data_IF_004364239532
#
_entry.id   IF_004364239532
#
_cell.length_a   1.000
_cell.length_b   1.000
_cell.length_c   1.000
_cell.angle_alpha   90.00
_cell.angle_beta   90.00
_cell.angle_gamma   90.00
#
_symmetry.space_group_name_H-M   'P 1'
#
loop_
_entity.id
_entity.type
_entity.pdbx_description
1 polymer ?
#
# COMPACT_ATOMS: atom_id res chain seq x y z
N UNK A 1 39.37 -2.37 0.26
CA UNK A 1 38.92 -1.91 -1.07
C UNK A 1 37.50 -2.96 -1.56
N UNK A 2 36.56 -2.66 -0.80
CA UNK A 2 35.48 -3.34 -1.12
C UNK A 2 34.52 -2.12 -2.54
N UNK A 3 34.37 -3.35 -3.81
CA UNK A 3 33.29 -2.59 -4.54
C UNK A 3 32.28 -2.76 -4.03
N UNK A 4 31.58 -1.34 -3.92
CA UNK A 4 30.43 -1.06 -3.89
C UNK A 4 29.48 -1.13 -5.08
N UNK A 5 28.67 -3.03 -4.89
CA UNK A 5 27.63 -2.74 -6.08
C UNK A 5 26.83 -2.20 -5.46
N UNK A 6 27.40 -1.01 -6.43
CA UNK A 6 25.54 0.07 -6.80
C UNK A 6 24.26 -0.70 -6.91
N UNK A 7 23.55 -0.14 -5.67
CA UNK A 7 22.18 -0.56 -6.23
C UNK A 7 21.99 0.85 -6.92
N UNK A 8 21.92 0.68 -8.16
CA UNK A 8 21.95 1.95 -9.13
C UNK A 8 20.50 2.17 -8.89
N UNK A 9 19.58 3.50 -9.25
CA UNK A 9 18.13 3.94 -9.01
C UNK A 9 17.22 3.56 -10.21
N UNK A 10 18.10 2.64 -10.83
CA UNK A 10 17.59 1.39 -12.01
C UNK A 10 16.77 0.57 -11.38
N UNK A 11 16.60 0.49 -10.23
CA UNK A 11 15.04 -1.04 -9.70
C UNK A 11 14.02 0.63 -9.71
N UNK A 12 14.31 2.22 -9.33
CA UNK A 12 13.19 2.74 -9.37
C UNK A 12 13.05 3.07 -11.04
N UNK A 13 14.22 3.15 -12.10
CA UNK A 13 13.97 3.67 -12.91
C UNK A 13 13.32 2.52 -14.34
N UNK A 14 13.16 1.23 -13.66
CA UNK A 14 12.60 0.38 -14.16
C UNK A 14 11.00 0.93 -14.21
N UNK A 15 10.52 1.90 -13.87
CA UNK A 15 9.30 2.35 -13.63
C UNK A 15 9.04 2.80 -15.09
N UNK A 16 9.82 3.40 -15.54
CA UNK A 16 9.29 4.07 -16.78
C UNK A 16 8.39 3.42 -18.01
N UNK A 17 9.24 1.78 -18.10
CA UNK A 17 8.33 1.30 -19.02
C UNK A 17 7.63 0.39 -18.21
N UNK A 18 7.45 0.10 -16.86
CA UNK A 18 6.56 -0.76 -16.23
C UNK A 18 4.90 0.33 -15.96
N UNK A 19 5.14 1.82 -15.93
CA UNK A 19 3.76 2.64 -16.26
C UNK A 19 3.49 2.88 -17.95
N UNK A 20 4.41 2.86 -18.28
CA UNK A 20 4.14 3.27 -19.63
C UNK A 20 3.21 2.19 -20.31
N UNK A 21 3.41 0.83 -19.71
CA UNK A 21 2.53 -0.43 -20.29
C UNK A 21 0.87 -0.30 -19.48
N UNK A 22 1.79 0.20 -18.26
CA UNK A 22 0.39 0.49 -17.24
C UNK A 22 -0.91 1.36 -18.04
N UNK A 23 -0.37 2.40 -18.39
CA UNK A 23 -1.54 3.44 -18.76
C UNK A 23 -1.63 3.86 -20.40
N UNK A 24 -0.66 2.98 -20.98
CA UNK A 24 -0.80 3.41 -22.76
C UNK A 24 -1.79 2.69 -23.26
N UNK A 25 -2.19 1.90 -23.08
CA UNK A 25 -3.11 0.92 -24.34
C UNK A 25 -4.77 0.85 -23.38
N UNK A 26 -5.47 1.08 -23.95
CA UNK A 26 -6.86 0.57 -23.69
C UNK A 26 -7.44 -0.94 -22.78
N UNK A 27 -8.29 -0.80 -21.69
CA UNK A 27 -8.47 -1.64 -20.45
C UNK A 27 -8.53 -2.83 -21.28
N UNK A 28 -7.76 -4.21 -21.57
CA UNK A 28 -8.23 -5.45 -21.82
C UNK A 28 -7.21 -5.72 -21.39
N UNK A 29 -7.53 -7.17 -20.12
CA UNK A 29 -6.89 -8.26 -19.97
C UNK A 29 -5.40 -8.11 -18.81
N UNK A 30 -4.54 -7.51 -18.33
CA UNK A 30 -3.50 -7.39 -17.43
C UNK A 30 -3.34 -6.68 -16.50
N UNK A 31 -4.30 -6.14 -16.23
CA UNK A 31 -4.45 -5.27 -14.84
C UNK A 31 -3.92 -5.67 -13.30
N UNK A 32 -3.95 -7.16 -12.87
CA UNK A 32 -4.42 -7.99 -11.68
C UNK A 32 -2.35 -7.80 -10.88
N UNK A 33 -1.70 -7.26 -11.49
CA UNK A 33 0.03 -7.73 -10.39
C UNK A 33 0.34 -6.48 -9.72
N UNK A 34 -0.50 -5.36 -10.21
CA UNK A 34 0.24 -3.92 -9.66
C UNK A 34 0.23 -3.88 -7.77
N UNK A 35 -0.95 -4.15 -7.17
CA UNK A 35 -1.07 -3.97 -5.90
C UNK A 35 -0.40 -5.27 -4.91
N UNK A 36 -0.38 -6.27 -5.73
CA UNK A 36 0.49 -7.85 -5.32
C UNK A 36 1.96 -7.24 -5.37
N UNK A 37 2.62 -6.20 -6.38
CA UNK A 37 3.68 -5.70 -6.09
C UNK A 37 4.07 -4.81 -5.19
N UNK A 38 2.87 -3.73 -5.26
CA UNK A 38 3.16 -2.34 -4.08
C UNK A 38 3.43 -3.16 -2.67
N UNK A 39 2.26 -4.43 -2.60
CA UNK A 39 1.79 -4.73 -1.24
C UNK A 39 3.38 -5.41 -0.99
N UNK A 40 3.84 -6.27 -1.95
CA UNK A 40 5.08 -7.34 -1.02
C UNK A 40 6.48 -5.89 -1.02
N UNK A 41 7.02 -5.68 -1.59
CA UNK A 41 7.79 -4.20 -1.45
C UNK A 41 7.15 -3.68 -0.32
N UNK A 42 6.23 -3.28 0.30
CA UNK A 42 5.68 -2.69 1.47
C UNK A 42 5.97 -3.32 2.46
N UNK A 43 5.50 -4.82 2.57
CA UNK A 43 5.96 -5.73 3.37
C UNK A 43 7.20 -5.94 3.55
N UNK A 44 8.36 -6.59 2.52
CA UNK A 44 8.98 -7.16 2.45
C UNK A 44 10.62 -6.23 2.37
N UNK A 45 10.26 -5.27 1.77
CA UNK A 45 11.31 -4.52 1.30
C UNK A 45 12.01 -3.87 2.21
N UNK A 46 13.85 -3.83 2.59
CA UNK A 46 14.65 -3.41 3.46
C UNK A 46 14.88 -2.23 2.84
N UNK A 47 14.38 -1.86 1.81
CA UNK A 47 15.12 -0.08 1.54
C UNK A 47 14.64 0.65 2.54
N UNK A 48 15.24 1.70 2.16
CA UNK A 48 14.44 2.93 3.39
C UNK A 48 13.10 3.68 3.06
N UNK A 49 12.77 3.72 1.59
CA UNK A 49 11.57 4.52 1.42
C UNK A 49 10.18 3.43 2.51
N UNK A 50 10.49 2.23 1.63
CA UNK A 50 9.86 1.69 1.72
C UNK A 50 9.41 1.28 3.58
N UNK A 51 10.87 1.18 4.33
CA UNK A 51 10.51 1.16 5.74
C UNK A 51 10.31 2.22 6.27
N UNK A 52 10.42 3.26 6.23
CA UNK A 52 9.76 4.84 6.70
C UNK A 52 7.98 4.65 6.07
N UNK A 53 7.89 4.52 5.00
CA UNK A 53 6.44 4.35 4.46
C UNK A 53 5.35 3.69 5.48
N UNK A 54 5.98 2.09 6.05
CA UNK A 54 5.32 1.38 6.75
C UNK A 54 5.82 1.63 8.31
N UNK A 55 6.72 2.46 8.77
CA UNK A 55 6.45 3.51 10.10
C UNK A 55 5.19 4.26 10.20
N UNK A 56 5.12 5.34 9.02
CA UNK A 56 3.95 6.47 9.14
C UNK A 56 2.55 5.49 9.03
N UNK A 57 2.77 4.31 8.20
CA UNK A 57 1.18 3.80 8.09
C UNK A 57 1.17 3.08 9.26
N UNK A 58 2.13 2.78 10.21
CA UNK A 58 2.32 2.17 11.53
C UNK A 58 1.07 3.15 12.39
N UNK A 59 1.94 4.12 11.91
CA UNK A 59 1.55 5.24 12.98
C UNK A 59 0.06 5.94 13.17
N UNK A 60 -0.63 5.88 11.92
CA UNK A 60 -1.94 5.85 11.32
C UNK A 60 -2.52 4.77 11.76
N UNK A 61 -2.19 3.51 12.17
CA UNK A 61 -2.91 2.83 13.27
C UNK A 61 -2.98 1.46 12.18
N UNK A 62 -2.62 1.53 10.97
CA UNK A 62 -2.59 0.52 10.06
C UNK A 62 -1.80 -0.90 10.46
N UNK A 63 -2.34 -2.43 10.82
CA UNK A 63 -1.60 -3.12 10.91
C UNK A 63 -1.14 -4.23 9.38
N UNK A 64 0.22 -3.36 9.64
CA UNK A 64 0.82 -3.63 8.16
C UNK A 64 1.21 -4.69 7.66
N UNK A 65 0.83 -5.79 8.21
CA UNK A 65 1.03 -7.39 7.85
C UNK A 65 -0.16 -7.78 6.93
N UNK A 66 -1.55 -7.09 7.35
CA UNK A 66 -3.01 -7.46 6.48
C UNK A 66 -3.52 -5.60 5.98
N UNK A 67 -2.20 -4.42 6.00
CA UNK A 67 -2.57 -4.00 5.12
C UNK A 67 -2.08 -4.24 3.16
N UNK A 68 -2.79 -3.77 2.52
CA UNK A 68 -2.78 -3.86 1.14
C UNK A 68 -2.58 -2.06 0.29
N UNK A 69 -1.19 -2.21 -0.05
CA UNK A 69 -0.56 -1.25 -0.43
C UNK A 69 -1.75 -0.88 -2.26
N UNK A 70 -2.46 -0.36 -2.94
CA UNK A 70 -3.27 -0.69 -3.71
C UNK A 70 -1.78 -0.33 -5.22
N UNK A 71 -1.68 0.92 -5.03
CA UNK A 71 -0.50 1.47 -5.24
C UNK A 71 -0.24 3.34 -4.75
N UNK A 72 1.31 3.36 -5.32
CA UNK A 72 1.83 4.28 -4.68
C UNK A 72 2.50 4.72 -6.12
N UNK A 73 2.38 5.97 -6.93
CA UNK A 73 3.25 6.74 -7.81
C UNK A 73 3.69 8.17 -7.60
N UNK A 74 4.17 8.17 -8.25
CA UNK A 74 5.17 9.69 -8.19
C UNK A 74 4.26 10.67 -9.02
N UNK A 75 3.80 11.69 -7.76
CA UNK A 75 3.39 13.25 -8.10
C UNK A 75 4.20 14.59 -7.94
N UNK A 76 5.29 14.15 -9.10
CA UNK A 76 6.38 15.62 -9.20
C UNK A 76 7.23 15.03 -8.35
N UNK A 77 8.27 16.03 -8.04
CA UNK A 77 9.86 16.02 -7.62
C UNK A 77 9.65 15.29 -6.13
N UNK A 78 8.67 15.56 -5.36
CA UNK A 78 8.57 15.70 -3.82
C UNK A 78 7.85 15.22 -3.14
N UNK A 79 6.55 14.53 -3.82
CA UNK A 79 5.83 13.63 -3.49
C UNK A 79 5.34 12.48 -4.20
N UNK A 80 4.95 12.12 -3.80
CA UNK A 80 4.26 10.42 -4.17
C UNK A 80 2.25 10.07 -3.92
N UNK A 81 1.65 10.13 -4.75
CA UNK A 81 0.33 9.62 -3.72
C UNK A 81 -0.02 8.10 -3.93
N UNK A 82 -0.73 7.55 -2.83
CA UNK A 82 -0.87 6.47 -2.65
C UNK A 82 -2.25 6.21 -2.35
N UNK A 83 -2.51 5.02 -2.48
CA UNK A 83 -3.72 4.42 -0.99
C UNK A 83 -3.53 2.79 -0.60
N UNK A 84 -3.95 2.89 0.27
CA UNK A 84 -3.52 1.65 0.87
C UNK A 84 -5.49 1.20 1.39
N UNK A 85 -5.55 0.40 1.46
CA UNK A 85 -6.39 -0.69 2.22
C UNK A 85 -6.49 -1.15 3.49
N UNK A 86 -6.69 -0.77 4.71
CA UNK A 86 -6.45 -1.55 5.87
C UNK A 86 -7.00 -2.85 5.74
N UNK A 87 -7.11 -3.67 7.29
CA UNK A 87 -7.68 -5.07 7.56
C UNK A 87 -9.21 -5.07 7.30
N UNK A 88 -9.74 -3.77 8.17
CA UNK A 88 -11.04 -3.60 8.48
C UNK A 88 -11.96 -3.14 6.99
N UNK A 89 -11.24 -3.24 6.01
CA UNK A 89 -11.74 -2.69 4.20
C UNK A 89 -11.49 -1.25 4.11
N UNK A 90 -11.58 -0.32 5.07
CA UNK A 90 -11.36 0.57 5.01
C UNK A 90 -9.91 1.47 3.70
N UNK A 91 -10.41 2.14 3.22
CA UNK A 91 -9.46 2.61 2.18
C UNK A 91 -9.04 4.35 2.19
N UNK A 92 -7.73 4.20 2.28
CA UNK A 92 -7.16 5.89 2.72
C UNK A 92 -6.69 6.15 1.32
N UNK A 93 -6.41 7.67 1.16
CA UNK A 93 -5.80 8.33 -0.25
C UNK A 93 -4.77 8.65 0.94
N UNK A 94 -3.67 9.41 0.29
CA UNK A 94 -2.45 10.02 0.81
C UNK A 94 -1.41 10.47 0.20
N UNK A 95 -0.68 11.39 0.79
CA UNK A 95 0.64 11.73 -0.46
C UNK A 95 1.95 11.54 1.03
N UNK A 96 2.90 11.13 0.34
CA UNK A 96 3.96 10.64 1.00
C UNK A 96 4.63 11.74 -0.14
N UNK A 97 5.30 12.64 1.07
CA UNK A 97 6.39 13.90 0.66
C UNK A 97 7.47 13.69 1.19
N UNK A 98 8.20 13.27 0.41
CA UNK A 98 10.10 14.03 0.38
C UNK A 98 10.68 13.69 -0.66
N UNK A 99 11.95 14.71 -0.35
CA UNK A 99 12.70 15.29 -1.76
C UNK A 99 13.16 13.61 -2.37
N UNK A 100 12.65 13.32 -3.21
CA UNK A 100 12.92 11.97 -4.24
C UNK A 100 14.58 12.28 -4.62
N UNK A 101 14.66 13.57 -4.60
CA UNK A 101 16.22 13.70 -6.16
C UNK A 101 17.52 13.79 -4.43
N UNK A 102 16.90 14.01 -3.33
CA UNK A 102 18.45 14.10 -2.55
C UNK A 102 18.57 12.91 -1.42
N UNK A 103 19.24 12.18 -1.87
CA UNK A 103 19.67 10.92 -0.92
C UNK A 103 19.60 11.07 0.59
N UNK A 104 18.73 10.26 1.07
CA UNK A 104 18.36 9.65 2.97
C UNK A 104 17.42 11.03 3.33
N UNK A 105 17.05 11.80 2.49
CA UNK A 105 15.57 12.27 2.33
C UNK A 105 14.06 11.52 2.58
N UNK A 106 14.34 10.01 2.34
CA UNK A 106 13.29 9.14 2.56
C UNK A 106 13.29 8.60 3.90
N UNK A 107 14.28 9.12 4.64
CA UNK A 107 14.18 8.98 6.14
C UNK A 107 13.53 10.31 6.89
N UNK A 108 13.10 11.34 6.74
CA UNK A 108 12.35 12.52 6.84
C UNK A 108 11.02 12.65 5.87
N UNK A 109 10.59 11.73 5.16
CA UNK A 109 9.32 11.60 4.78
C UNK A 109 8.41 11.78 5.65
N UNK A 110 7.40 11.85 5.21
CA UNK A 110 5.92 12.45 5.92
C UNK A 110 4.66 11.84 4.93
N UNK A 111 3.68 11.60 5.76
CA UNK A 111 2.25 11.22 5.06
C UNK A 111 1.96 12.61 5.35
N UNK A 112 0.86 12.88 4.37
CA UNK A 112 0.03 13.93 4.34
C UNK A 112 -1.21 13.60 3.51
N UNK A 113 -2.05 14.98 3.62
CA UNK A 113 -3.50 14.85 3.12
C UNK A 113 -3.86 13.39 2.73
N UNK A 114 -4.11 12.67 4.19
CA UNK A 114 -4.43 11.72 5.07
C UNK A 114 -6.03 11.25 4.90
N UNK A 115 -7.00 10.96 3.89
CA UNK A 115 -7.95 10.68 3.88
C UNK A 115 -8.97 9.34 3.52
N UNK A 116 -10.11 9.54 4.59
CA UNK A 116 -10.84 7.97 4.45
C UNK A 116 -11.47 8.21 3.40
N UNK A 117 -11.21 7.26 2.32
CA UNK A 117 -12.02 7.77 1.05
C UNK A 117 -13.36 6.16 1.09
N UNK A 118 -13.08 5.75 2.18
CA UNK A 118 -14.04 4.07 2.16
C UNK A 118 -15.34 4.57 1.85
N UNK A 119 -16.25 5.73 1.77
CA UNK A 119 -17.69 5.80 0.85
C UNK A 119 -17.48 6.45 -0.11
N UNK A 120 -16.56 6.70 -0.89
CA UNK A 120 -16.70 6.86 -2.01
C UNK A 120 -15.44 6.97 -3.12
N UNK A 121 -14.58 5.36 -2.70
CA UNK A 121 -14.05 4.88 -3.51
C UNK A 121 -14.14 4.24 -4.91
N UNK A 122 -15.90 3.95 -4.87
CA UNK A 122 -16.07 3.37 -6.09
C UNK A 122 -16.36 4.59 -7.20
N UNK A 123 -16.23 5.62 -7.28
CA UNK A 123 -15.99 7.07 -8.03
C UNK A 123 -14.50 7.76 -8.24
N UNK A 124 -13.60 6.78 -7.22
CA UNK A 124 -12.10 7.08 -7.61
C UNK A 124 -11.72 6.79 -9.02
N UNK A 125 -10.97 7.58 -9.97
CA UNK A 125 -10.45 7.39 -10.96
C UNK A 125 -9.68 5.75 -10.84
N UNK A 126 -9.22 5.46 -9.83
CA UNK A 126 -8.85 3.95 -9.55
C UNK A 126 -9.28 2.93 -9.27
N UNK A 127 -10.73 3.08 -9.33
CA UNK A 127 -12.11 2.32 -8.50
C UNK A 127 -11.66 0.78 -9.13
N UNK A 128 -10.77 0.07 -9.94
CA UNK A 128 -10.55 -1.59 -10.15
C UNK A 128 -10.12 -1.49 -9.57
N UNK A 129 -9.11 -0.89 -9.59
CA UNK A 129 -7.64 -1.27 -9.13
C UNK A 129 -8.09 -1.31 -7.27
N UNK A 130 -8.41 -0.52 -6.86
CA UNK A 130 -9.43 -0.76 -5.69
C UNK A 130 -9.80 -1.89 -4.78
N UNK A 131 -11.02 -1.98 -6.34
CA UNK A 131 -12.00 -3.46 -5.78
C UNK A 131 -11.00 -4.81 -6.10
N UNK A 132 -10.02 -4.74 -6.99
CA UNK A 132 -9.07 -6.07 -7.50
C UNK A 132 -8.03 -5.99 -5.97
N UNK A 133 -7.82 -4.86 -4.71
CA UNK A 133 -7.27 -5.18 -4.00
C UNK A 133 -7.81 -5.20 -2.90
N UNK A 134 -9.59 -5.51 -2.93
CA UNK A 134 -9.98 -6.34 -1.55
C UNK A 134 -9.99 -7.57 -1.69
N UNK A 135 -9.75 -8.69 -2.93
CA UNK A 135 -9.53 -9.92 -3.21
C UNK A 135 -8.52 -10.43 -2.21
N UNK A 136 -7.10 -9.22 -2.24
CA UNK A 136 -6.35 -9.15 -1.18
C UNK A 136 -6.18 -9.35 0.47
N UNK A 137 -7.24 -9.18 0.93
CA UNK A 137 -7.71 -9.36 2.20
C UNK A 137 -7.41 -10.22 2.75
N UNK A 138 -6.69 -10.80 3.75
CA UNK A 138 -6.86 -11.59 4.61
C UNK A 138 -8.62 -11.96 4.91
N UNK A 139 -9.55 -12.86 4.62
CA UNK A 139 -10.33 -12.73 5.50
C UNK A 139 -10.22 -12.41 6.71
N UNK A 140 -11.15 -11.42 7.07
CA UNK A 140 -11.61 -11.02 8.82
C UNK A 140 -11.61 -12.07 9.56
N UNK A 141 -10.43 -11.88 10.91
CA UNK A 141 -10.69 -13.06 11.94
C UNK A 141 -12.28 -12.55 12.29
N UNK A 142 -13.30 -13.74 12.14
CA UNK A 142 -14.19 -13.60 12.75
C UNK A 142 -13.89 -14.02 14.05
N UNK A 143 -13.83 -12.74 14.86
CA UNK A 143 -14.30 -14.04 16.49
C UNK A 143 -15.24 -14.19 16.15
N UNK A 144 -15.09 -15.84 16.86
CA UNK A 144 -16.32 -16.50 17.06
C UNK A 144 -16.47 -15.92 18.90
N UNK A 145 -17.35 -15.74 18.69
CA UNK A 145 -18.10 -15.87 20.13
C UNK A 145 -18.70 -16.90 20.50
N UNK A 146 -17.40 -17.76 21.44
CA UNK A 146 -17.80 -18.94 21.60
C UNK A 146 -19.20 -18.43 22.63
N UNK A 147 -20.23 -18.94 22.38
CA UNK A 147 -21.41 -18.93 23.27
C UNK A 147 -21.44 -20.07 23.90
N UNK A 148 -20.44 -20.27 25.54
CA UNK A 148 -20.56 -20.86 26.19
C UNK A 148 -21.98 -21.36 26.74
N UNK A 149 -22.59 -22.66 26.31
CA UNK A 149 -23.19 -23.36 27.19
C UNK A 149 -23.72 -23.07 28.47
N UNK A 150 -24.79 -22.61 28.78
CA UNK A 150 -25.12 -22.34 30.15
C UNK A 150 -25.88 -23.84 30.10
N UNK A 151 -25.67 -24.50 30.79
CA UNK A 151 -25.99 -25.27 31.21
C UNK A 151 -26.69 -24.93 32.21
N UNK A 152 -27.79 -25.34 32.65
CA UNK A 152 -28.68 -24.88 33.73
C UNK A 152 -29.28 -26.63 34.26
N UNK A 153 -28.12 -27.09 35.11
CA UNK A 153 -28.77 -27.98 35.48
C UNK A 153 -29.51 -28.18 36.46
N UNK A 154 -30.91 -28.67 36.49
CA UNK A 154 -31.82 -28.68 37.39
C UNK A 154 -31.56 -29.86 38.67
N UNK A 155 -31.41 -29.55 39.60
CA UNK A 155 -32.35 -30.90 41.10
C UNK A 155 -32.43 -29.53 42.50
#
# INVERSE_FOLDING_TARGET
>A
MHRDALISADLYEAWGPLASLLYGHPPSSRRSSMFVNCTRLMWASPFSPWARLRELLGERGLTISTAVLVYLFPDGPESETGVVLSDGGRVYEFDLVYNRMREGSDRDAVIEHWQDITGHWQVHPLRSEIADAFIWRPPARRTCLDFAEETTQAS
#
